data_IF_139412413303
#
_entry.id   IF_139412413303
#
_cell.length_a   1.000
_cell.length_b   1.000
_cell.length_c   1.000
_cell.angle_alpha   90.00
_cell.angle_beta   90.00
_cell.angle_gamma   90.00
#
_symmetry.space_group_name_H-M   'P 1'
#
loop_
_entity.id
_entity.type
_entity.pdbx_description
1 polymer ?
#
# COMPACT_ATOMS: atom_id res chain seq x y z
N UNK A 1 3.22 -32.22 14.62
CA UNK A 1 1.96 -31.68 14.00
C UNK A 1 2.67 -30.18 13.10
N UNK A 2 3.56 -29.41 14.13
CA UNK A 2 4.34 -27.98 12.85
C UNK A 2 5.18 -28.77 12.31
N UNK A 3 6.12 -29.64 11.88
CA UNK A 3 6.58 -30.67 10.76
C UNK A 3 5.96 -30.79 9.36
N UNK A 4 4.58 -31.69 9.59
CA UNK A 4 3.41 -31.53 8.69
C UNK A 4 2.93 -30.37 7.94
N UNK A 5 2.98 -29.44 8.69
CA UNK A 5 2.36 -28.33 8.17
C UNK A 5 3.34 -27.30 8.06
N UNK A 6 4.65 -27.21 7.99
CA UNK A 6 5.18 -26.50 7.26
C UNK A 6 6.03 -27.66 5.91
N UNK A 7 5.55 -29.16 5.38
CA UNK A 7 5.69 -29.53 4.32
C UNK A 7 4.30 -29.61 3.68
N UNK A 8 3.43 -29.58 4.17
CA UNK A 8 1.84 -28.66 3.13
C UNK A 8 2.24 -27.21 2.68
N UNK A 9 2.79 -26.53 3.25
CA UNK A 9 2.87 -25.17 3.22
C UNK A 9 4.18 -24.95 2.16
N UNK A 10 5.17 -25.96 2.13
CA UNK A 10 5.94 -26.05 0.97
C UNK A 10 5.35 -27.01 -0.05
N UNK A 11 4.78 -27.88 0.06
CA UNK A 11 3.73 -28.31 -1.31
C UNK A 11 3.19 -27.46 -1.83
N UNK A 12 2.92 -26.15 -1.57
CA UNK A 12 1.94 -24.74 -2.00
C UNK A 12 2.81 -23.66 -2.74
N UNK A 13 4.36 -24.39 -2.56
CA UNK A 13 5.12 -23.42 -3.29
C UNK A 13 4.75 -22.92 -4.75
N UNK A 14 4.76 -23.91 -5.73
CA UNK A 14 4.22 -23.38 -6.62
C UNK A 14 3.08 -22.40 -7.35
N UNK A 15 1.84 -22.53 -6.27
CA UNK A 15 0.70 -21.77 -6.18
C UNK A 15 0.96 -20.45 -5.67
N UNK A 16 1.64 -20.66 -4.82
CA UNK A 16 2.15 -19.39 -4.04
C UNK A 16 2.58 -18.38 -5.06
N UNK A 17 3.72 -18.77 -6.18
CA UNK A 17 4.53 -17.89 -6.81
C UNK A 17 3.73 -17.50 -8.06
N UNK A 18 3.02 -18.62 -9.06
CA UNK A 18 1.80 -18.17 -9.58
C UNK A 18 0.55 -16.57 -9.01
N UNK A 19 -0.30 -17.24 -7.86
CA UNK A 19 -0.58 -16.15 -7.06
C UNK A 19 0.31 -14.77 -6.87
N UNK A 20 1.48 -14.77 -6.70
CA UNK A 20 2.12 -13.64 -6.45
C UNK A 20 2.49 -12.77 -7.43
N UNK A 21 2.85 -13.84 -8.72
CA UNK A 21 2.78 -13.20 -10.13
C UNK A 21 1.54 -12.42 -10.86
N UNK A 22 0.05 -13.00 -10.27
CA UNK A 22 -0.71 -12.55 -10.84
C UNK A 22 -1.53 -11.02 -10.49
N UNK A 23 -0.77 -11.01 -8.63
CA UNK A 23 -1.01 -10.13 -7.88
C UNK A 23 0.08 -8.54 -8.16
N UNK A 24 1.22 -9.33 -8.27
CA UNK A 24 2.23 -8.52 -8.34
C UNK A 24 2.14 -7.04 -9.54
N UNK A 25 1.85 -8.20 -10.76
CA UNK A 25 1.88 -7.45 -11.78
C UNK A 25 0.59 -6.75 -12.01
N UNK A 26 -0.15 -6.80 -11.66
CA UNK A 26 -1.73 -5.42 -11.31
C UNK A 26 -1.15 -4.63 -10.84
N UNK A 27 -0.30 -4.53 -9.73
CA UNK A 27 0.17 -3.85 -8.72
C UNK A 27 1.64 -2.92 -9.09
N UNK A 28 2.15 -3.48 -10.42
CA UNK A 28 3.21 -2.71 -10.52
C UNK A 28 3.06 -1.96 -11.47
N UNK A 29 1.82 -2.03 -12.82
CA UNK A 29 0.80 -1.64 -13.03
C UNK A 29 0.60 0.21 -12.77
N UNK A 30 -0.28 -0.64 -11.44
CA UNK A 30 -0.86 0.40 -10.96
C UNK A 30 0.10 1.49 -10.06
N UNK A 31 1.85 1.06 -9.85
CA UNK A 31 2.56 2.09 -9.08
C UNK A 31 3.26 3.06 -10.33
N UNK A 32 3.33 2.32 -11.21
CA UNK A 32 3.60 3.22 -12.87
C UNK A 32 2.60 4.42 -13.15
N UNK A 33 1.15 4.33 -12.57
CA UNK A 33 0.40 4.85 -13.22
C UNK A 33 0.14 6.09 -11.91
N UNK A 34 0.60 5.61 -10.65
CA UNK A 34 0.96 6.49 -9.54
C UNK A 34 1.65 7.60 -9.82
N UNK A 35 2.67 7.22 -9.94
CA UNK A 35 3.74 7.99 -10.27
C UNK A 35 3.68 8.70 -11.66
N UNK A 36 3.14 8.80 -12.84
CA UNK A 36 2.26 9.49 -13.76
C UNK A 36 1.69 10.28 -13.29
N UNK A 37 0.67 10.39 -12.74
CA UNK A 37 -0.61 10.59 -12.06
C UNK A 37 -0.21 11.63 -11.24
N UNK A 38 0.98 11.39 -10.18
CA UNK A 38 1.48 12.12 -9.49
C UNK A 38 2.15 13.57 -10.18
N UNK A 39 3.34 12.66 -10.95
CA UNK A 39 4.36 13.82 -11.82
C UNK A 39 2.78 14.77 -12.66
N UNK A 40 2.18 14.14 -13.27
CA UNK A 40 1.11 14.94 -14.43
C UNK A 40 0.27 16.23 -13.95
N UNK A 41 0.13 16.14 -12.26
CA UNK A 41 -1.05 16.76 -12.06
C UNK A 41 -0.41 17.18 -10.46
N UNK A 42 -0.10 18.68 -10.39
CA UNK A 42 0.29 19.63 -9.61
C UNK A 42 -0.45 19.50 -8.25
N UNK A 43 -1.80 19.13 -8.20
CA UNK A 43 -2.81 19.29 -6.76
C UNK A 43 -2.04 18.16 -6.23
N UNK A 44 -1.22 16.82 -6.81
CA UNK A 44 -0.55 15.96 -5.69
C UNK A 44 0.61 16.30 -5.63
N UNK A 45 1.29 17.31 -5.71
CA UNK A 45 3.04 17.67 -5.66
C UNK A 45 3.00 18.26 -4.07
N UNK A 46 2.27 17.14 -2.97
CA UNK A 46 2.37 17.46 -1.66
C UNK A 46 3.35 16.59 -1.31
N UNK A 47 4.07 16.24 0.01
CA UNK A 47 5.46 15.77 0.59
C UNK A 47 4.89 14.09 0.68
N UNK A 48 3.75 14.24 1.06
CA UNK A 48 3.01 12.79 1.04
C UNK A 48 3.34 11.96 -0.41
N UNK A 49 3.04 12.73 -1.68
CA UNK A 49 2.48 11.73 -2.49
C UNK A 49 4.44 11.69 -3.26
N UNK A 50 5.11 12.97 -2.63
CA UNK A 50 6.73 12.84 -2.78
C UNK A 50 7.22 11.59 -2.47
N UNK A 51 6.39 10.80 -1.10
CA UNK A 51 7.10 10.24 -0.38
C UNK A 51 6.91 8.84 -0.92
N UNK A 52 5.30 8.69 -1.71
CA UNK A 52 4.77 7.99 -2.46
C UNK A 52 5.92 7.30 -3.47
N UNK A 53 5.77 8.33 -4.45
CA UNK A 53 6.98 8.50 -5.87
C UNK A 53 8.11 7.54 -5.32
N UNK A 54 8.94 8.11 -4.23
CA UNK A 54 10.20 7.25 -3.35
C UNK A 54 10.08 6.13 -3.03
N UNK A 55 9.07 5.75 -2.53
CA UNK A 55 8.62 4.50 -1.97
C UNK A 55 8.08 2.99 -3.37
N UNK A 56 7.25 3.99 -4.72
CA UNK A 56 6.99 3.28 -5.33
C UNK A 56 8.12 2.66 -6.08
N UNK A 57 9.37 3.45 -6.89
CA UNK A 57 10.51 3.32 -7.38
C UNK A 57 10.92 1.76 -6.86
N UNK A 58 11.58 1.86 -5.50
CA UNK A 58 12.09 0.80 -5.11
C UNK A 58 10.98 -0.33 -5.42
N UNK A 59 10.13 -0.70 -5.11
CA UNK A 59 8.74 -1.73 -5.53
C UNK A 59 9.14 -2.05 -6.55
N UNK A 60 8.91 -1.36 -7.56
CA UNK A 60 8.82 -1.77 -9.01
C UNK A 60 10.25 -2.13 -9.71
N UNK A 61 11.19 -1.68 -9.22
CA UNK A 61 12.35 -2.50 -9.17
C UNK A 61 12.58 -3.86 -8.78
N UNK A 62 12.12 -3.85 -7.13
CA UNK A 62 12.14 -5.27 -6.32
C UNK A 62 11.02 -6.37 -7.55
N UNK A 63 10.14 -5.92 -7.50
CA UNK A 63 9.15 -6.80 -8.29
C UNK A 63 9.50 -7.44 -9.70
N UNK A 64 10.60 -6.40 -10.50
CA UNK A 64 10.88 -6.50 -11.72
C UNK A 64 12.36 -7.91 -11.65
N UNK A 65 13.08 -7.24 -10.42
CA UNK A 65 14.24 -8.11 -9.93
C UNK A 65 13.82 -9.85 -9.38
N UNK A 66 12.74 -9.57 -8.39
CA UNK A 66 12.30 -11.39 -7.70
C UNK A 66 11.67 -11.67 -9.50
N UNK A 67 11.06 -11.45 -10.19
CA UNK A 67 10.18 -12.13 -11.12
C UNK A 67 11.49 -12.40 -11.48
N UNK A 68 12.29 -11.59 -12.35
CA UNK A 68 13.07 -12.38 -13.17
C UNK A 68 14.32 -13.72 -12.98
N UNK A 69 14.94 -13.02 -11.49
CA UNK A 69 15.73 -13.83 -10.86
C UNK A 69 15.75 -14.98 -10.20
N UNK A 70 13.97 -14.76 -9.01
CA UNK A 70 13.89 -15.56 -8.31
C UNK A 70 12.44 -16.43 -9.00
N UNK A 71 11.20 -16.00 -9.10
CA UNK A 71 9.87 -16.38 -9.95
C UNK A 71 10.10 -16.74 -10.88
N UNK A 72 10.52 -16.56 -12.14
CA UNK A 72 10.82 -17.54 -13.53
C UNK A 72 11.70 -18.59 -13.17
N UNK A 73 12.55 -18.18 -12.50
CA UNK A 73 13.69 -19.42 -12.63
C UNK A 73 13.37 -20.81 -11.19
N UNK A 74 12.20 -20.18 -10.64
CA UNK A 74 11.42 -21.35 -9.97
C UNK A 74 10.29 -21.69 -11.11
N UNK A 75 9.35 -21.51 -11.27
CA UNK A 75 9.09 -21.98 -12.52
C UNK A 75 9.59 -22.57 -13.65
N UNK A 76 9.92 -22.17 -14.37
CA UNK A 76 10.93 -22.26 -15.39
C UNK A 76 11.97 -22.79 -16.08
N UNK A 77 12.59 -22.80 -14.58
CA UNK A 77 13.88 -23.19 -14.13
C UNK A 77 14.75 -24.47 -15.28
N UNK A 78 14.25 -25.14 -15.50
CA UNK A 78 14.85 -26.70 -15.81
C UNK A 78 14.88 -26.00 -17.65
N UNK A 79 13.60 -24.98 -18.20
CA UNK A 79 14.16 -23.99 -19.58
C UNK A 79 15.06 -22.86 -19.20
N UNK A 80 15.29 -22.72 -18.49
CA UNK A 80 15.96 -21.21 -18.01
C UNK A 80 17.29 -21.26 -17.32
N UNK A 81 17.16 -22.67 -17.17
CA UNK A 81 19.21 -22.85 -16.63
C UNK A 81 20.09 -22.42 -17.16
N UNK A 82 20.27 -22.89 -18.58
CA UNK A 82 21.21 -22.94 -19.66
C UNK A 82 21.34 -21.32 -19.72
N UNK A 83 20.37 -20.50 -19.51
CA UNK A 83 20.64 -19.44 -19.93
C UNK A 83 21.29 -18.59 -18.67
N UNK A 84 20.73 -18.75 -17.47
CA UNK A 84 21.09 -18.21 -16.29
C UNK A 84 22.80 -18.81 -16.10
N UNK A 85 22.59 -20.18 -16.03
CA UNK A 85 24.08 -20.43 -15.66
C UNK A 85 25.00 -19.65 -16.62
N UNK A 86 24.69 -19.35 -17.52
CA UNK A 86 25.80 -18.61 -18.67
C UNK A 86 25.94 -17.11 -18.13
N UNK A 87 25.09 -16.51 -17.20
CA UNK A 87 25.19 -15.15 -16.15
C UNK A 87 26.51 -15.04 -15.93
N UNK A 88 27.21 -13.70 -16.49
CA UNK A 88 28.28 -13.35 -15.32
C UNK A 88 27.78 -13.00 -13.95
N UNK A 89 28.93 -13.21 -13.05
CA UNK A 89 29.20 -13.77 -11.46
C UNK A 89 28.41 -12.08 -11.63
N UNK A 90 28.50 -10.69 -12.02
CA UNK A 90 28.29 -9.80 -11.41
C UNK A 90 26.89 -9.36 -11.43
N UNK A 91 25.72 -9.68 -12.38
CA UNK A 91 24.64 -9.98 -12.75
C UNK A 91 24.26 -10.50 -11.37
N UNK A 92 24.51 -11.36 -10.92
CA UNK A 92 23.94 -12.49 -9.77
C UNK A 92 24.25 -11.50 -8.76
N UNK A 93 25.22 -10.90 -8.49
CA UNK A 93 25.44 -10.13 -7.10
C UNK A 93 24.50 -8.66 -7.86
N UNK A 94 24.92 -8.29 -8.55
CA UNK A 94 23.74 -6.80 -9.02
C UNK A 94 22.33 -7.31 -8.34
N UNK A 95 21.89 -8.53 -8.88
CA UNK A 95 20.89 -8.76 -8.30
C UNK A 95 20.16 -9.30 -6.92
N UNK A 96 21.22 -9.79 -6.29
CA UNK A 96 21.16 -9.77 -4.78
C UNK A 96 21.22 -8.34 -4.28
N UNK A 97 22.22 -7.62 -4.59
CA UNK A 97 21.83 -5.99 -4.28
C UNK A 97 21.20 -5.62 -4.22
N UNK A 98 20.08 -5.90 -5.53
CA UNK A 98 18.71 -5.13 -6.02
C UNK A 98 17.89 -5.16 -5.23
N UNK A 99 17.53 -6.93 -4.77
CA UNK A 99 16.09 -7.41 -4.07
C UNK A 99 17.02 -6.36 -2.56
N UNK A 100 18.10 -6.36 -2.12
CA UNK A 100 18.52 -6.22 -0.56
C UNK A 100 17.85 -4.69 -0.47
N UNK A 101 18.21 -4.15 -1.64
CA UNK A 101 18.47 -2.27 -0.87
C UNK A 101 17.56 -2.25 -1.52
N UNK A 102 16.45 -2.54 -2.06
CA UNK A 102 15.12 -2.37 -2.50
C UNK A 102 14.39 -2.71 -1.43
N UNK A 103 14.56 -3.93 -0.51
CA UNK A 103 13.95 -3.65 0.88
C UNK A 103 13.85 -2.61 1.81
N UNK A 104 15.67 -2.76 2.23
CA UNK A 104 15.90 -1.51 2.57
C UNK A 104 15.14 0.15 2.72
N UNK A 105 15.15 0.20 1.09
CA UNK A 105 14.62 1.38 1.04
C UNK A 105 13.44 1.54 0.99
N UNK A 106 12.57 0.40 0.80
CA UNK A 106 11.17 0.02 1.19
C UNK A 106 10.44 0.47 2.33
N UNK A 107 11.38 -0.52 3.33
CA UNK A 107 11.33 0.29 4.63
C UNK A 107 11.64 1.64 5.35
N UNK A 108 12.43 2.27 4.50
CA UNK A 108 13.03 3.63 5.08
C UNK A 108 12.03 4.22 4.17
N UNK A 109 11.33 4.15 3.33
CA UNK A 109 10.20 5.08 2.67
C UNK A 109 8.88 5.09 3.67
N UNK A 110 8.30 3.83 3.90
CA UNK A 110 7.64 3.42 4.64
C UNK A 110 7.52 3.95 5.80
N UNK A 111 8.69 4.33 6.86
CA UNK A 111 8.77 5.24 8.15
C UNK A 111 8.83 6.50 7.87
N UNK A 112 9.11 7.31 6.42
CA UNK A 112 9.28 8.61 6.19
C UNK A 112 7.51 8.65 5.82
N UNK A 113 6.57 7.66 5.48
CA UNK A 113 5.33 8.30 5.18
C UNK A 113 4.66 8.40 6.85
N UNK A 114 4.59 7.17 7.23
CA UNK A 114 4.31 6.87 8.83
C UNK A 114 4.82 8.27 9.40
N UNK A 115 5.75 8.99 9.54
CA UNK A 115 6.43 10.27 10.13
C UNK A 115 5.66 11.30 9.51
N UNK A 116 5.46 11.92 8.21
CA UNK A 116 5.06 12.73 7.50
C UNK A 116 3.16 12.51 7.94
N UNK A 117 2.77 11.11 8.20
CA UNK A 117 1.18 11.04 8.58
C UNK A 117 0.99 11.59 9.86
N UNK A 118 1.91 10.83 10.66
CA UNK A 118 1.94 11.84 12.13
C UNK A 118 2.02 13.27 12.14
N UNK A 119 3.06 13.91 12.10
CA UNK A 119 3.04 15.27 11.80
C UNK A 119 2.03 15.88 11.60
N UNK A 120 1.49 15.38 10.62
CA UNK A 120 0.35 16.46 9.66
C UNK A 120 -0.75 16.27 10.56
N UNK A 121 -0.96 14.95 11.57
CA UNK A 121 -2.20 15.10 12.59
C UNK A 121 -1.92 15.16 13.75
N UNK A 122 -0.76 15.57 14.28
CA UNK A 122 -0.19 15.78 15.45
C UNK A 122 -0.33 17.38 15.61
N UNK A 123 0.85 17.87 14.77
CA UNK A 123 1.16 19.54 14.14
C UNK A 123 0.28 19.72 13.38
N UNK A 124 -1.01 20.65 13.27
CA UNK A 124 -1.55 21.77 12.53
C UNK A 124 -0.77 22.79 11.98
N UNK A 125 0.49 22.75 12.24
CA UNK A 125 1.32 23.88 12.25
C UNK A 125 2.23 24.16 11.17
N UNK A 126 2.47 24.74 10.04
CA UNK A 126 3.25 25.15 9.57
C UNK A 126 4.48 24.38 9.20
N UNK A 127 3.94 23.33 7.59
CA UNK A 127 5.80 23.39 7.15
C UNK A 127 6.33 23.79 7.38
N UNK A 128 7.63 23.88 7.98
CA UNK A 128 9.51 24.08 7.64
C UNK A 128 9.91 23.17 6.69
N UNK A 129 10.25 23.07 5.92
CA UNK A 129 11.48 21.74 5.46
C UNK A 129 12.18 20.31 6.34
N UNK A 130 11.86 19.11 5.78
CA UNK A 130 12.50 18.21 6.30
C UNK A 130 14.01 18.41 7.01
N UNK A 131 14.30 17.76 7.66
CA UNK A 131 16.21 17.78 8.05
C UNK A 131 16.43 16.10 7.76
N UNK A 132 16.85 15.91 6.84
CA UNK A 132 17.49 14.51 6.67
C UNK A 132 19.12 14.45 6.39
N UNK A 133 20.06 14.25 7.30
CA UNK A 133 21.05 13.95 7.45
C UNK A 133 21.47 12.93 8.20
N UNK A 134 22.20 11.72 7.73
CA UNK A 134 22.75 11.04 8.46
C UNK A 134 21.96 9.90 9.51
N UNK A 135 21.75 8.40 8.57
CA UNK A 135 21.63 7.13 9.51
C UNK A 135 22.03 6.20 8.84
N UNK A 136 23.01 5.69 9.97
CA UNK A 136 23.70 4.18 9.34
C UNK A 136 22.64 3.03 9.88
N UNK A 137 22.32 2.09 8.89
CA UNK A 137 21.68 0.79 9.39
C UNK A 137 22.27 -0.08 9.81
N UNK A 138 21.39 -0.56 11.24
CA UNK A 138 21.89 -2.01 11.84
C UNK A 138 20.66 -2.82 12.19
N UNK A 139 20.94 -3.87 12.57
CA UNK A 139 19.59 -4.88 12.92
C UNK A 139 18.66 -4.67 14.10
N UNK A 140 19.57 -3.28 14.69
CA UNK A 140 19.26 -3.36 16.06
C UNK A 140 18.09 -2.00 15.69
N UNK A 141 18.11 -1.21 14.49
CA UNK A 141 17.14 -0.07 14.14
C UNK A 141 15.96 -0.51 13.95
N UNK A 142 16.27 -2.08 13.29
CA UNK A 142 15.08 -2.59 12.46
C UNK A 142 13.92 -2.51 13.71
N UNK A 143 14.74 -3.14 15.22
CA UNK A 143 14.08 -3.34 16.18
C UNK A 143 13.34 -1.81 16.90
N UNK A 144 13.86 -0.99 17.06
CA UNK A 144 14.03 0.39 17.12
C UNK A 144 12.93 1.34 16.18
N UNK A 145 13.10 0.81 14.93
CA UNK A 145 12.59 1.03 13.98
C UNK A 145 10.86 0.54 13.91
N UNK A 146 10.45 -0.52 14.20
CA UNK A 146 9.52 -1.05 14.77
C UNK A 146 8.70 -0.20 15.93
N UNK A 147 9.46 -0.05 16.97
CA UNK A 147 9.16 0.32 18.41
C UNK A 147 8.83 1.93 17.89
N UNK A 148 9.22 2.58 17.30
CA UNK A 148 9.13 4.08 16.88
C UNK A 148 7.90 4.34 15.73
N UNK A 149 7.71 3.22 15.08
CA UNK A 149 6.63 2.98 13.65
C UNK A 149 5.37 2.66 14.99
N UNK A 150 5.23 2.03 15.84
CA UNK A 150 4.09 1.90 16.75
C UNK A 150 3.92 2.83 17.46
N UNK A 151 4.57 4.01 17.71
CA UNK A 151 4.65 4.81 18.85
C UNK A 151 4.06 6.10 17.82
N UNK A 152 4.60 5.92 16.66
CA UNK A 152 3.72 6.93 15.66
C UNK A 152 2.60 6.71 15.34
N UNK A 153 2.06 5.33 15.12
CA UNK A 153 0.38 5.16 14.27
C UNK A 153 -0.26 5.68 15.98
N UNK A 154 0.05 5.16 17.18
CA UNK A 154 -0.68 5.45 18.33
C UNK A 154 -0.83 7.00 18.22
N UNK A 155 0.49 7.57 18.26
CA UNK A 155 0.09 8.87 18.66
C UNK A 155 -0.53 9.77 17.43
N UNK A 156 -0.53 9.16 16.30
CA UNK A 156 -0.97 9.74 14.65
C UNK A 156 -2.57 9.55 15.59
N UNK A 157 -3.14 7.93 15.89
CA UNK A 157 -4.53 7.75 16.20
C UNK A 157 -5.09 8.33 17.21
N UNK A 158 -4.51 8.51 18.44
CA UNK A 158 -4.69 9.76 19.29
C UNK A 158 -4.70 10.77 19.19
N UNK A 159 -4.21 11.15 18.45
CA UNK A 159 -4.17 13.22 18.07
C UNK A 159 -5.36 13.32 17.20
N UNK A 160 -5.72 12.27 16.01
CA UNK A 160 -6.90 11.91 14.96
C UNK A 160 -8.13 12.24 15.98
N UNK A 161 -8.43 11.27 17.06
CA UNK A 161 -9.51 11.01 17.63
C UNK A 161 -9.54 12.33 18.43
N UNK A 162 -8.55 12.82 18.98
CA UNK A 162 -8.59 14.73 19.97
C UNK A 162 -8.97 15.33 18.73
N UNK A 163 -8.80 15.44 17.86
CA UNK A 163 -9.03 16.80 16.94
C UNK A 163 -10.51 16.48 16.18
N UNK A 164 -10.66 15.24 15.77
CA UNK A 164 -12.45 14.69 15.48
C UNK A 164 -13.56 14.88 16.57
N UNK A 165 -13.27 15.26 18.16
CA UNK A 165 -13.56 15.35 19.03
C UNK A 165 -13.66 17.00 19.49
N UNK A 166 -12.86 17.80 19.09
CA UNK A 166 -12.81 19.26 18.86
C UNK A 166 -13.55 19.73 17.79
N UNK A 167 -13.76 18.93 16.59
CA UNK A 167 -14.44 19.53 15.00
C UNK A 167 -15.77 19.03 15.35
N UNK A 168 -16.29 17.96 16.01
CA UNK A 168 -17.94 17.57 16.10
C UNK A 168 -18.82 18.92 17.02
N UNK A 169 -18.38 19.96 17.51
CA UNK A 169 -18.84 20.84 17.91
C UNK A 169 -19.07 21.92 17.02
N UNK A 170 -18.55 22.09 15.74
CA UNK A 170 -18.44 23.58 15.03
C UNK A 170 -19.19 22.95 13.44
N UNK A 171 -20.06 23.68 13.12
CA UNK A 171 -21.06 23.16 11.99
C UNK A 171 -20.39 22.56 10.84
N UNK A 172 -20.89 21.16 10.44
CA UNK A 172 -20.61 20.20 9.30
C UNK A 172 -20.76 20.82 8.00
N UNK A 173 -19.69 21.58 7.19
CA UNK A 173 -19.57 21.30 5.88
C UNK A 173 -19.53 20.11 5.16
N UNK A 174 -20.43 19.58 3.96
CA UNK A 174 -19.97 18.18 3.35
C UNK A 174 -18.98 18.00 2.95
N UNK A 175 -17.56 19.38 3.26
CA UNK A 175 -16.64 19.28 2.66
C UNK A 175 -15.52 18.73 3.73
N UNK A 176 -16.03 18.97 4.92
CA UNK A 176 -15.11 18.55 6.15
C UNK A 176 -15.22 16.93 6.51
N UNK A 177 -16.68 16.62 6.06
CA UNK A 177 -17.20 15.34 6.54
C UNK A 177 -16.13 14.18 5.27
N UNK A 178 -15.90 14.90 3.85
CA UNK A 178 -15.07 13.97 2.80
C UNK A 178 -13.49 14.04 2.91
N UNK A 179 -12.95 15.41 3.51
CA UNK A 179 -12.04 15.83 4.19
C UNK A 179 -11.39 14.58 5.12
N UNK A 180 -11.80 14.09 6.13
CA UNK A 180 -11.72 13.81 7.51
C UNK A 180 -12.03 12.39 6.79
N UNK A 181 -13.01 11.89 5.98
CA UNK A 181 -13.40 10.56 5.38
C UNK A 181 -11.80 10.03 4.93
N UNK A 182 -11.26 10.99 3.94
CA UNK A 182 -10.13 10.83 3.28
C UNK A 182 -9.14 10.70 3.75
N UNK A 183 -8.55 11.03 5.39
CA UNK A 183 -7.46 11.26 6.12
C UNK A 183 -7.34 9.94 6.78
N UNK A 184 -9.11 9.50 7.40
CA UNK A 184 -9.16 8.50 8.10
C UNK A 184 -8.41 6.77 7.47
N UNK A 185 -9.29 6.91 5.89
CA UNK A 185 -9.08 5.69 4.83
C UNK A 185 -6.93 6.03 4.71
N UNK A 186 -6.51 7.02 4.54
CA UNK A 186 -4.98 7.27 4.49
C UNK A 186 -4.40 6.58 5.94
N UNK A 187 -4.75 6.79 7.23
CA UNK A 187 -4.66 6.35 8.28
C UNK A 187 -4.78 4.92 8.15
N UNK A 188 -5.32 4.55 7.81
CA UNK A 188 -5.68 2.87 7.90
C UNK A 188 -4.47 2.44 6.61
N UNK A 189 -4.19 2.56 5.38
CA UNK A 189 -3.40 3.02 4.29
C UNK A 189 -2.31 2.61 5.13
N UNK A 190 -1.64 3.53 6.52
CA UNK A 190 -0.52 3.23 6.89
C UNK A 190 -0.60 2.27 7.95
N UNK A 191 -1.90 1.92 8.43
CA UNK A 191 -1.87 0.76 9.33
C UNK A 191 -1.71 -0.75 8.91
N UNK A 192 -2.39 -1.09 7.53
CA UNK A 192 -2.08 -1.94 7.08
C UNK A 192 -0.48 -1.96 5.91
N UNK A 193 -0.48 -0.93 5.87
CA UNK A 193 1.51 -0.99 4.95
C UNK A 193 2.37 -1.23 6.42
N UNK A 194 2.41 -0.73 7.73
CA UNK A 194 2.69 -1.07 8.77
C UNK A 194 2.80 -2.71 9.49
N UNK A 195 1.61 -2.92 9.50
CA UNK A 195 1.40 -4.25 9.59
C UNK A 195 2.32 -5.53 8.60
N UNK A 196 1.86 -5.10 7.46
CA UNK A 196 2.80 -6.16 6.18
C UNK A 196 4.53 -5.84 6.20
N UNK A 197 4.68 -4.89 6.53
CA UNK A 197 6.35 -4.51 7.13
C UNK A 197 6.78 -5.84 8.39
N UNK A 198 5.73 -5.54 9.22
CA UNK A 198 5.66 -5.98 10.79
C UNK A 198 6.20 -7.32 10.01
N UNK A 199 5.09 -8.24 9.31
CA UNK A 199 4.95 -9.44 9.22
C UNK A 199 6.61 -10.01 8.50
N UNK A 200 7.11 -9.05 7.28
CA UNK A 200 7.78 -9.37 6.97
C UNK A 200 8.92 -9.76 8.10
N UNK A 201 9.53 -8.07 9.18
CA UNK A 201 10.44 -8.42 10.13
C UNK A 201 10.41 -9.36 10.59
N UNK A 202 9.42 -9.79 11.30
CA UNK A 202 9.45 -11.42 12.18
C UNK A 202 9.64 -12.57 11.37
N UNK A 203 9.70 -12.60 9.93
CA UNK A 203 10.08 -13.73 9.32
C UNK A 203 11.68 -14.01 9.22
N UNK A 204 12.62 -12.05 9.26
CA UNK A 204 13.51 -12.29 8.57
C UNK A 204 14.34 -12.77 10.15
N UNK A 205 13.55 -11.86 11.40
CA UNK A 205 13.88 -12.04 12.86
C UNK A 205 13.78 -13.97 12.76
N UNK A 206 13.10 -14.49 12.17
CA UNK A 206 12.59 -15.99 12.75
C UNK A 206 13.78 -16.62 11.95
N UNK A 207 14.09 -16.12 10.81
CA UNK A 207 15.39 -16.50 10.15
C UNK A 207 16.67 -16.46 10.68
N UNK A 208 16.81 -15.35 11.02
CA UNK A 208 17.93 -14.71 12.29
C UNK A 208 18.60 -15.73 13.04
N UNK A 209 16.99 -16.27 13.94
CA UNK A 209 17.31 -17.34 15.38
C UNK A 209 17.19 -18.44 14.91
N UNK A 210 16.61 -18.80 13.71
CA UNK A 210 16.42 -20.59 12.94
C UNK A 210 17.95 -20.57 12.57
N UNK A 211 18.64 -19.90 12.41
CA UNK A 211 20.34 -20.34 11.73
C UNK A 211 20.90 -21.60 12.83
N UNK A 212 20.27 -21.98 13.62
CA UNK A 212 20.30 -23.02 14.32
C UNK A 212 20.19 -24.33 12.71
N UNK A 213 21.01 -24.41 12.20
CA UNK A 213 21.35 -26.30 11.43
C UNK A 213 19.57 -26.91 10.31
N UNK A 214 18.81 -26.30 10.71
CA UNK A 214 17.67 -26.28 10.52
C UNK A 214 17.10 -26.30 8.73
N UNK A 215 18.10 -27.12 7.78
CA UNK A 215 17.72 -26.53 6.36
C UNK A 215 16.28 -26.75 5.73
N UNK A 216 15.21 -27.79 6.60
CA UNK A 216 13.99 -27.77 5.74
C UNK A 216 13.44 -26.41 6.56
N UNK A 217 13.46 -25.47 7.70
CA UNK A 217 12.64 -24.58 8.15
C UNK A 217 13.22 -23.13 7.67
N UNK A 218 14.52 -23.23 7.46
CA UNK A 218 15.36 -22.16 6.05
C UNK A 218 14.17 -22.26 5.54
N UNK A 219 14.14 -23.38 4.37
CA UNK A 219 13.48 -23.61 3.01
C UNK A 219 12.01 -23.31 3.20
N UNK A 220 11.62 -23.67 4.43
CA UNK A 220 10.06 -23.13 4.57
C UNK A 220 10.08 -21.46 4.73
N UNK A 221 11.16 -20.70 5.52
CA UNK A 221 10.97 -19.24 5.49
C UNK A 221 11.10 -18.99 3.83
N UNK A 222 12.13 -19.42 3.25
CA UNK A 222 12.30 -18.90 1.64
C UNK A 222 11.42 -19.11 1.08
N UNK A 223 10.95 -19.72 0.78
CA UNK A 223 9.40 -19.96 0.06
C UNK A 223 8.45 -18.94 0.59
N UNK A 224 8.02 -19.06 1.56
CA UNK A 224 7.33 -17.85 2.13
C UNK A 224 7.56 -16.77 2.04
N UNK A 225 8.55 -16.24 1.75
CA UNK A 225 9.28 -14.79 1.77
C UNK A 225 8.73 -13.79 1.02
N UNK A 226 8.63 -14.37 -0.75
CA UNK A 226 8.34 -13.86 -2.38
C UNK A 226 6.70 -13.48 -1.60
N UNK A 227 6.11 -14.12 -1.55
CA UNK A 227 4.59 -13.57 -1.45
C UNK A 227 4.47 -12.79 -0.23
N UNK A 228 4.89 -13.02 0.52
CA UNK A 228 4.46 -12.36 1.58
C UNK A 228 5.07 -10.59 2.04
N UNK A 229 6.46 -10.65 1.23
CA UNK A 229 6.47 -9.16 0.71
C UNK A 229 6.15 -8.81 -0.79
N UNK A 230 5.19 -9.76 -1.45
CA UNK A 230 4.35 -9.25 -2.60
C UNK A 230 3.57 -8.48 -1.47
N UNK A 231 2.84 -9.42 -0.98
CA UNK A 231 1.49 -8.60 0.15
C UNK A 231 1.75 -7.39 0.76
N UNK A 232 3.05 -7.29 1.80
CA UNK A 232 3.24 -6.19 2.30
C UNK A 232 3.83 -5.09 1.90
N UNK A 233 4.46 -4.85 0.78
CA UNK A 233 5.17 -3.98 0.07
C UNK A 233 4.64 -3.82 -0.83
N UNK A 234 4.13 -4.97 -1.74
CA UNK A 234 3.99 -4.67 -3.52
C UNK A 234 2.29 -4.12 -3.46
N UNK A 235 2.02 -5.31 -2.85
CA UNK A 235 -0.11 -5.17 -3.18
C UNK A 235 -0.50 -4.36 -2.30
N UNK A 236 -0.61 -4.72 -0.90
CA UNK A 236 -0.92 -3.54 0.10
C UNK A 236 -0.98 -1.92 -0.01
N UNK A 237 0.04 -1.40 -0.34
CA UNK A 237 0.00 0.19 -0.60
C UNK A 237 -0.63 0.62 -1.75
N UNK A 238 0.18 0.12 -2.61
CA UNK A 238 -0.27 0.44 -4.25
C UNK A 238 -1.77 0.22 -4.10
N UNK A 239 -2.67 -0.47 -3.58
CA UNK A 239 -4.18 -0.97 -3.65
C UNK A 239 -4.81 -0.15 -2.81
N UNK A 240 -4.17 0.48 -1.48
CA UNK A 240 -4.42 1.09 -0.35
C UNK A 240 -4.77 2.27 -0.67
N UNK A 241 -3.77 3.31 -1.37
CA UNK A 241 -3.34 4.38 -1.93
C UNK A 241 -4.61 4.26 -2.69
N UNK A 242 -4.50 3.56 -3.84
CA UNK A 242 -5.72 3.66 -4.88
C UNK A 242 -6.86 3.89 -4.06
N UNK A 243 -7.59 3.39 -3.35
CA UNK A 243 -8.57 2.74 -2.19
C UNK A 243 -9.03 4.31 -1.98
N UNK A 244 -7.81 4.66 -0.82
CA UNK A 244 -7.87 5.26 0.08
C UNK A 244 -8.35 7.53 -0.38
N UNK A 245 -7.66 7.65 -1.49
CA UNK A 245 -7.74 8.76 -2.03
C UNK A 245 -8.69 8.67 -3.21
N UNK A 246 -10.10 9.33 -3.11
CA UNK A 246 -11.16 9.64 -4.13
C UNK A 246 -10.65 10.33 -5.53
N UNK A 247 -9.93 11.08 -5.17
CA UNK A 247 -9.72 11.82 -5.54
C UNK A 247 -8.55 11.82 -6.86
N UNK A 248 -7.42 11.01 -6.26
CA UNK A 248 -6.47 10.56 -7.12
C UNK A 248 -6.94 9.51 -7.09
N UNK A 249 -7.97 8.43 -7.13
CA UNK A 249 -8.32 7.49 -8.28
C UNK A 249 -9.00 7.88 -9.39
N UNK A 250 -10.03 9.20 -9.05
CA UNK A 250 -10.47 10.03 -10.43
C UNK A 250 -9.90 9.88 -11.54
N UNK A 251 -8.63 10.97 -10.73
CA UNK A 251 -7.56 11.29 -11.93
C UNK A 251 -7.02 10.61 -12.36
N UNK A 252 -6.85 9.27 -12.05
CA UNK A 252 -5.52 8.25 -12.40
C UNK A 252 -6.99 6.98 -13.51
N UNK A 253 -7.69 7.03 -13.24
CA UNK A 253 -9.24 6.59 -14.33
C UNK A 253 -9.18 7.48 -15.19
N UNK A 254 -9.62 8.68 -15.09
CA UNK A 254 -9.49 9.77 -16.11
C UNK A 254 -8.35 9.59 -17.27
N UNK A 255 -7.27 9.54 -16.95
CA UNK A 255 -5.88 9.57 -17.21
C UNK A 255 -5.46 8.28 -18.19
N UNK A 256 -5.76 6.94 -17.61
CA UNK A 256 -5.40 5.84 -17.97
C UNK A 256 -6.89 5.10 -18.35
N UNK A 257 -8.17 5.22 -17.99
CA UNK A 257 -9.06 4.50 -18.40
C UNK A 257 -9.61 4.80 -19.93
N UNK A 258 -9.45 3.78 -20.41
CA UNK A 258 -10.25 3.51 -22.50
C UNK A 258 -11.44 4.48 -21.89
N UNK A 259 -11.44 5.27 -23.15
CA UNK A 259 -12.99 5.61 -23.64
C UNK A 259 -14.13 4.99 -23.47
N UNK A 260 -14.19 3.77 -23.42
CA UNK A 260 -15.19 2.74 -23.85
C UNK A 260 -15.86 2.86 -21.94
N UNK A 261 -14.37 2.61 -21.23
CA UNK A 261 -14.65 2.19 -19.78
C UNK A 261 -15.24 3.42 -19.12
N UNK A 262 -15.15 4.58 -19.75
CA UNK A 262 -15.47 5.78 -18.79
C UNK A 262 -17.28 6.14 -19.16
N UNK A 263 -17.22 5.82 -20.71
CA UNK A 263 -18.37 5.81 -20.77
C UNK A 263 -19.27 4.98 -19.82
N UNK A 264 -18.88 4.07 -19.43
CA UNK A 264 -19.89 2.73 -18.48
C UNK A 264 -19.74 3.06 -17.43
N UNK A 265 -18.61 3.85 -16.54
CA UNK A 265 -18.56 4.28 -15.74
C UNK A 265 -19.22 5.71 -15.31
N UNK A 266 -19.70 6.76 -16.51
CA UNK A 266 -20.46 7.72 -16.62
C UNK A 266 -21.95 7.11 -16.47
N UNK A 267 -22.55 6.26 -17.35
CA UNK A 267 -23.66 5.74 -17.12
C UNK A 267 -23.94 5.44 -15.38
N UNK A 268 -23.60 4.76 -15.07
CA UNK A 268 -23.73 4.30 -13.93
C UNK A 268 -24.06 5.24 -12.34
N UNK A 269 -22.59 6.11 -12.83
CA UNK A 269 -23.23 7.62 -11.73
C UNK A 269 -24.22 8.28 -12.07
N UNK A 270 -25.03 7.96 -13.38
CA UNK A 270 -26.03 8.77 -13.75
C UNK A 270 -27.52 8.26 -13.20
N UNK A 271 -27.68 6.86 -13.06
CA UNK A 271 -28.53 6.31 -12.76
C UNK A 271 -28.35 6.26 -11.46
N UNK A 272 -27.55 6.26 -10.48
CA UNK A 272 -27.18 6.59 -9.07
C UNK A 272 -27.76 7.98 -8.76
N UNK A 273 -27.65 8.92 -9.22
CA UNK A 273 -28.08 10.51 -9.51
C UNK A 273 -29.57 10.74 -9.43
N UNK A 274 -30.33 9.65 -10.80
CA UNK A 274 -31.79 9.57 -11.13
C UNK A 274 -32.57 9.65 -10.00
N UNK A 275 -31.86 7.82 -9.71
CA UNK A 275 -32.31 6.88 -8.15
C UNK A 275 -32.83 7.80 -6.80
N UNK A 276 -31.54 9.33 -6.57
CA UNK A 276 -31.60 9.64 -5.40
C UNK A 276 -32.44 10.53 -5.59
N UNK A 277 -33.05 11.31 -6.65
CA UNK A 277 -33.50 12.34 -7.14
C UNK A 277 -34.97 11.83 -7.10
N UNK A 278 -35.10 10.90 -7.56
CA UNK A 278 -36.67 9.83 -7.48
C UNK A 278 -37.12 9.40 -5.93
N UNK A 279 -36.01 9.51 -4.83
CA UNK A 279 -36.45 9.24 -3.41
C UNK A 279 -36.77 10.34 -2.56
N UNK A 280 -35.98 11.65 -3.13
CA UNK A 280 -36.25 12.79 -2.56
C UNK A 280 -37.60 13.63 -3.10
N UNK A 281 -37.96 13.46 -3.95
CA UNK A 281 -39.37 13.26 -4.81
C UNK A 281 -40.50 12.21 -3.92
N UNK A 282 -40.11 12.52 -2.77
CA UNK A 282 -41.38 11.31 -1.88
C UNK A 282 -42.50 12.89 -2.12
N UNK A 283 -43.54 12.61 -2.40
CA UNK A 283 -44.46 14.09 -2.69
C UNK A 283 -44.92 14.10 -1.69
N UNK A 284 -44.75 14.86 -0.93
CA UNK A 284 -45.21 15.31 0.69
C UNK A 284 -47.40 14.75 0.33
N UNK A 285 -47.53 13.81 0.73
CA UNK A 285 -49.33 14.10 0.83
C UNK A 285 -49.82 15.27 1.00
N UNK A 286 -50.48 15.76 -0.15
CA UNK A 286 -51.21 17.12 -0.40
C UNK A 286 -52.17 17.09 0.55
N UNK A 287 -52.06 17.74 1.63
CA UNK A 287 -52.87 18.24 3.00
C UNK A 287 -54.06 18.89 2.20
N UNK A 288 -55.18 17.69 2.32
CA UNK A 288 -56.59 17.97 2.10
C UNK A 288 -57.30 19.56 3.35
N UNK A 289 -56.39 20.49 2.51
CA UNK A 289 -57.53 21.72 3.13
C UNK A 289 -59.48 21.20 3.09
N UNK A 290 -59.69 20.87 3.87
CA UNK A 290 -61.00 20.43 4.58
C UNK A 290 -61.23 22.16 4.33
N UNK A 291 -62.10 23.28 3.93
CA UNK A 291 -62.50 24.12 3.91
C UNK A 291 -63.82 24.09 4.37
N UNK A 292 -64.27 24.11 6.05
CA UNK A 292 -65.36 23.94 6.58
C UNK A 292 -65.41 25.68 6.41
N UNK A 293 -66.58 26.22 5.53
CA UNK A 293 -67.61 27.39 5.44
C UNK A 293 -68.48 26.88 6.28
N UNK A 294 -68.93 27.12 7.58
CA UNK A 294 -70.18 27.52 8.01
C UNK A 294 -70.07 29.16 9.34
#
# INVERSE_FOLDING_TARGET
MVFNFFIFLSSLRNLFIYFAIAISLPSMVLYIFEIITIIRHKKFHNPFYCLVIIRSIPNILYTLDSYYCYRLTVLFGTFLYPFYSQLPNWMLRLSYFLTFYTMIADFLATILILLNRWTAITMGMTYKQPIYDAFPLNVCYCIVFITISILINIGTFVSYRRHKKRISGIKSSTQEINEARTEYKLLLYAIFTFIGHADILNRVLTYLVVNSNNFDLIAAVYTQYPWTMDVGSVIMPSWLLFWASDNFRSQMILDFCPNFLKRLIKLKTKESTTIKVLQTTKVEPIGQRIVFSV
#
